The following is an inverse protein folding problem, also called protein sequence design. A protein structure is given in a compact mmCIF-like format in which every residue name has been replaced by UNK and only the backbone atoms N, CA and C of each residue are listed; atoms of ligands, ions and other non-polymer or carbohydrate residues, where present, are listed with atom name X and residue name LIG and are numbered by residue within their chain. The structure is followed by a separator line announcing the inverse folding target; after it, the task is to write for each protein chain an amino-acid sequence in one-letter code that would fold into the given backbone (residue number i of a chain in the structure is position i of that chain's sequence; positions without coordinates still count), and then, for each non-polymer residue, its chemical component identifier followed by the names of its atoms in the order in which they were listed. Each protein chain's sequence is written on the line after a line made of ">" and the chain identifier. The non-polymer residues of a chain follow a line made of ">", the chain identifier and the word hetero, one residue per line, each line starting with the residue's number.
data_IF_851115233193
#
_entry.id   IF_851115233193
#
_cell.length_a   1.000
_cell.length_b   1.000
_cell.length_c   1.000
_cell.angle_alpha   90.00
_cell.angle_beta   90.00
_cell.angle_gamma   90.00
#
_symmetry.space_group_name_H-M   'P 1'
#
loop_
_entity.id
_entity.type
_entity.pdbx_description
1 polymer ?
#
# COMPACT_ATOMS: atom_id res chain seq x y z
N UNK A 1 -4.58 8.51 -8.53
CA UNK A 1 -6.05 8.63 -7.58
C UNK A 1 -5.55 7.02 -6.81
N UNK A 2 -5.22 6.40 -7.19
CA UNK A 2 -5.62 5.14 -6.91
C UNK A 2 -4.95 4.57 -5.09
N UNK A 3 -3.98 5.28 -4.71
CA UNK A 3 -3.65 5.62 -3.73
C UNK A 3 -4.12 5.96 -2.76
N UNK A 4 -5.46 7.06 -3.14
CA UNK A 4 -6.23 7.03 -2.35
C UNK A 4 -7.45 6.42 -2.41
N UNK A 5 -7.89 5.84 -3.07
CA UNK A 5 -8.89 4.44 -2.93
C UNK A 5 -8.08 3.40 -2.56
N UNK A 6 -7.03 2.86 -2.47
CA UNK A 6 -6.37 1.96 -1.39
C UNK A 6 -6.60 2.17 -0.15
N UNK A 7 -6.04 3.10 0.57
CA UNK A 7 -6.83 4.05 1.41
C UNK A 7 -7.87 3.24 2.33
N UNK A 8 -8.83 4.41 1.33
CA UNK A 8 -9.99 4.09 1.37
C UNK A 8 -11.05 2.52 2.15
N UNK A 9 -10.28 1.53 0.67
CA UNK A 9 -10.88 0.63 0.98
C UNK A 9 -10.20 -0.55 1.85
N UNK A 10 -9.01 0.22 2.58
CA UNK A 10 -8.19 -0.51 3.90
C UNK A 10 -8.89 0.51 5.49
N UNK A 11 -9.01 1.42 5.07
CA UNK A 11 -10.29 2.10 6.45
C UNK A 11 -11.50 1.04 6.05
N UNK A 12 -12.15 0.67 4.90
CA UNK A 12 -13.24 -0.27 5.37
C UNK A 12 -13.00 -1.67 6.11
N UNK A 13 -11.67 -1.79 5.63
CA UNK A 13 -11.16 -3.33 5.93
C UNK A 13 -10.78 -3.12 7.67
N UNK A 14 -10.80 -2.43 8.74
CA UNK A 14 -10.23 -2.12 9.29
C UNK A 14 -11.28 -2.52 10.36
N UNK A 15 -12.64 -2.23 9.91
CA UNK A 15 -13.57 -2.65 11.24
C UNK A 15 -14.44 -3.46 10.26
N UNK A 16 -14.31 -3.61 9.19
CA UNK A 16 -15.07 -5.06 8.48
C UNK A 16 -15.04 -6.40 9.43
N UNK A 17 -16.17 -7.09 8.87
CA UNK A 17 -15.49 -8.71 9.67
C UNK A 17 -15.71 -9.68 8.69
N UNK A 18 -15.19 -11.08 8.89
CA UNK A 18 -15.77 -11.86 7.53
C UNK A 18 -15.80 -11.75 6.18
N UNK A 19 -16.40 -11.74 5.39
CA UNK A 19 -16.41 -11.81 3.87
C UNK A 19 -16.45 -10.58 3.74
N UNK A 20 -16.78 -9.47 3.96
CA UNK A 20 -16.33 -7.78 3.76
C UNK A 20 -15.09 -7.60 4.17
N UNK A 21 -14.16 -8.04 5.47
CA UNK A 21 -12.95 -7.44 5.24
C UNK A 21 -12.25 -8.21 4.48
N UNK A 22 -12.32 -9.56 3.84
CA UNK A 22 -11.90 -10.23 2.68
C UNK A 22 -12.03 -9.34 1.35
N UNK A 23 -13.40 -8.95 1.18
CA UNK A 23 -13.12 -8.38 -0.19
C UNK A 23 -12.79 -7.02 -0.24
N UNK A 24 -13.06 -5.92 1.10
CA UNK A 24 -12.25 -4.56 1.44
C UNK A 24 -10.71 -4.79 1.19
N UNK A 25 -10.23 -6.01 2.06
CA UNK A 25 -8.42 -5.79 1.36
C UNK A 25 -8.10 -6.30 0.09
N UNK A 26 -9.41 -7.16 -0.64
CA UNK A 26 -8.55 -7.19 -1.57
C UNK A 26 -8.34 -5.92 -2.56
N UNK A 27 -9.72 -5.23 -2.37
CA UNK A 27 -10.45 -4.12 -3.27
C UNK A 27 -8.83 -3.30 -2.94
N UNK A 28 -8.56 -2.96 -1.40
CA UNK A 28 -7.19 -2.42 -1.58
C UNK A 28 -5.82 -2.63 -1.57
N UNK A 29 -5.35 -3.68 -2.22
CA UNK A 29 -4.71 -4.36 -2.73
C UNK A 29 -4.24 -4.54 -3.63
N UNK A 30 -5.12 -4.65 -4.44
CA UNK A 30 -5.48 -3.98 -6.14
C UNK A 30 -5.16 -2.73 -6.44
N UNK A 31 -5.61 -1.97 -5.42
CA UNK A 31 -5.76 -0.40 -5.59
C UNK A 31 -4.59 0.18 -5.42
N UNK A 32 -3.99 -0.50 -4.41
CA UNK A 32 -2.46 -0.04 -4.14
C UNK A 32 -1.23 -0.30 -5.33
N UNK A 33 -1.39 -1.93 -5.57
CA UNK A 33 -0.69 -2.67 -6.68
C UNK A 33 -0.93 -1.80 -8.09
N UNK A 34 -2.16 -1.06 -8.14
CA UNK A 34 -2.16 -0.72 -9.59
C UNK A 34 -1.33 0.70 -9.18
N UNK A 35 -1.48 1.92 -8.10
CA UNK A 35 -0.62 2.63 -7.66
C UNK A 35 0.66 2.35 -7.75
N UNK A 36 0.89 1.73 -7.17
CA UNK A 36 2.28 1.20 -7.32
C UNK A 36 3.24 1.09 -8.20
N UNK A 37 2.42 0.37 -9.83
CA UNK A 37 2.83 0.34 -10.87
C UNK A 37 3.19 1.80 -12.02
N UNK A 38 1.56 2.63 -11.50
CA UNK A 38 2.01 3.71 -12.14
C UNK A 38 3.08 4.88 -11.44
N UNK A 39 2.91 4.63 -10.28
CA UNK A 39 4.33 5.02 -9.33
C UNK A 39 5.52 5.49 -9.38
N UNK A 40 5.70 3.34 -10.03
CA UNK A 40 7.01 3.47 -10.64
C UNK A 40 7.72 3.08 -11.89
N UNK A 41 6.62 3.60 -12.85
CA UNK A 41 6.96 4.40 -14.05
C UNK A 41 6.84 5.63 -14.07
N UNK A 42 6.14 6.68 -13.40
CA UNK A 42 5.85 7.87 -13.42
C UNK A 42 6.85 9.12 -13.04
N UNK A 43 6.92 8.11 -11.70
CA UNK A 43 7.66 9.25 -10.23
C UNK A 43 9.36 8.88 -9.97
N UNK A 44 9.76 9.83 -9.85
CA UNK A 44 11.15 9.66 -9.40
C UNK A 44 11.15 9.15 -7.64
N UNK A 45 11.78 7.95 -7.57
CA UNK A 45 11.64 7.16 -5.95
C UNK A 45 11.51 8.12 -4.33
N UNK A 46 12.35 9.53 -4.82
CA UNK A 46 12.11 10.28 -4.01
C UNK A 46 11.00 10.81 -3.66
N UNK A 47 9.92 10.77 -4.38
CA UNK A 47 9.10 11.98 -4.74
C UNK A 47 7.70 11.40 -3.95
N UNK A 48 7.43 12.59 -3.08
CA UNK A 48 6.42 12.44 -2.30
C UNK A 48 5.49 11.13 -1.79
N UNK A 49 4.69 11.87 -3.19
CA UNK A 49 3.25 10.87 -3.24
C UNK A 49 3.84 8.96 -3.20
N UNK A 50 5.11 8.66 -4.09
CA UNK A 50 5.44 7.61 -4.36
C UNK A 50 6.28 7.11 -2.48
N UNK A 51 6.45 8.15 -2.29
CA UNK A 51 7.05 7.42 -0.56
C UNK A 51 5.94 7.54 0.18
N UNK A 52 5.23 8.22 0.19
CA UNK A 52 3.82 8.43 0.79
C UNK A 52 2.64 7.04 0.05
N UNK A 53 2.72 6.57 -1.01
CA UNK A 53 2.18 5.07 -1.04
C UNK A 53 2.60 4.14 -1.13
N UNK A 54 4.41 4.20 -0.96
CA UNK A 54 4.79 2.90 -0.05
C UNK A 54 4.64 2.76 1.60
N UNK A 55 4.71 4.08 2.04
CA UNK A 55 4.29 3.96 3.53
C UNK A 55 2.96 3.45 3.88
N UNK A 56 1.53 3.75 2.88
CA UNK A 56 0.76 3.56 3.30
C UNK A 56 0.38 1.94 3.17
N UNK A 57 1.17 1.06 1.65
CA UNK A 57 0.95 0.37 1.09
C UNK A 57 1.97 -0.58 2.06
N UNK A 58 3.10 -0.73 3.36
CA UNK A 58 3.52 -1.50 3.83
C UNK A 58 2.57 -1.45 5.48
N UNK A 59 2.32 0.07 5.95
CA UNK A 59 0.93 -0.11 6.98
C UNK A 59 0.10 -1.51 6.70
N UNK A 60 -1.13 -0.95 5.32
CA UNK A 60 -1.43 -2.40 5.04
C UNK A 60 -1.07 -3.57 4.97
N UNK A 61 -0.26 -3.94 4.43
CA UNK A 61 0.47 -5.56 4.91
C UNK A 61 0.67 -5.86 5.95
N UNK A 62 0.59 -4.67 6.80
CA UNK A 62 1.20 -4.91 8.06
C UNK A 62 -0.01 -5.22 8.86
N UNK A 63 -1.28 -3.97 9.16
CA UNK A 63 -2.69 -4.24 10.09
C UNK A 63 -4.10 -4.83 9.29
N UNK A 64 -3.49 -4.83 7.60
CA UNK A 64 -4.71 -5.99 7.17
C UNK A 64 -4.47 -7.11 6.92
N UNK A 65 -3.11 -7.01 6.26
CA UNK A 65 -2.93 -9.01 5.42
C UNK A 65 -1.87 -9.30 7.15
N UNK A 66 -1.61 -8.97 8.02
CA UNK A 66 -1.01 -9.13 9.10
C UNK A 66 0.33 -9.90 8.47
N UNK A 67 1.29 -9.28 7.61
CA UNK A 67 2.50 -9.84 6.52
C UNK A 67 3.47 -9.11 6.98
N UNK A 68 4.15 -8.95 8.36
CA UNK A 68 4.82 -7.90 8.61
C UNK A 68 6.53 -7.69 7.93
N UNK A 69 6.70 -8.97 7.79
CA UNK A 69 7.91 -9.37 6.60
C UNK A 69 7.71 -8.43 5.55
N UNK A 70 6.33 -8.74 4.58
CA UNK A 70 6.16 -8.09 3.68
C UNK A 70 6.23 -6.36 3.69
N UNK A 71 5.59 -6.01 4.28
CA UNK A 71 5.76 -4.89 5.27
C UNK A 71 7.11 -3.93 5.37
N UNK A 72 7.95 -5.00 6.22
CA UNK A 72 9.06 -4.46 5.80
C UNK A 72 10.18 -4.28 5.09
N UNK A 73 9.58 -5.21 4.38
CA UNK A 73 10.46 -5.47 2.58
C UNK A 73 10.06 -4.36 1.94
N UNK A 74 8.48 -4.12 2.07
CA UNK A 74 8.31 -2.87 0.94
C UNK A 74 9.20 -1.54 1.59
N UNK A 75 9.04 -1.16 2.89
CA UNK A 75 9.22 -0.12 3.43
C UNK A 75 10.74 0.04 3.49
N UNK A 76 11.43 -0.62 3.44
CA UNK A 76 13.02 -1.33 3.33
C UNK A 76 13.65 -0.68 1.93
N UNK A 77 12.91 -1.13 0.88
CA UNK A 77 12.93 -1.30 -0.08
C UNK A 77 12.82 0.27 -0.98
N UNK A 78 11.35 0.90 -0.52
CA UNK A 78 11.61 2.12 -0.93
C UNK A 78 12.44 3.09 -0.39
N UNK A 79 12.48 2.93 1.04
CA UNK A 79 13.49 3.99 1.40
C UNK A 79 14.79 3.94 0.71
N UNK A 80 15.37 2.76 0.51
CA UNK A 80 16.51 2.24 0.02
C UNK A 80 16.54 3.23 -1.37
N UNK A 81 15.47 2.50 -1.99
CA UNK A 81 15.34 3.27 -3.97
C UNK A 81 15.22 5.09 -3.75
N UNK A 82 15.08 5.56 -2.43
CA UNK A 82 15.03 7.18 -2.29
C UNK A 82 16.69 7.58 -1.55
N UNK A 83 17.22 6.70 -1.37
CA UNK A 83 18.74 7.44 -1.21
C UNK A 83 19.42 6.54 -2.30
N UNK A 84 19.87 5.93 -2.73
CA UNK A 84 20.23 5.31 -4.21
C UNK A 84 20.59 6.61 -5.18
#
# INVERSE_FOLDING_TARGET
>A
YHKMKGDYHRYLAEFASGDGRKTASEAAHESYKQATEIAQSDLAPTHPIRLGLALNFSVFYYEILNSPDRACHLAKQAFDDAIA
#
